data_IF_643398250419
#
_entry.id   IF_643398250419
#
_cell.length_a   1.000
_cell.length_b   1.000
_cell.length_c   1.000
_cell.angle_alpha   90.00
_cell.angle_beta   90.00
_cell.angle_gamma   90.00
#
_symmetry.space_group_name_H-M   'P 1'
#
loop_
_entity.id
_entity.type
_entity.pdbx_description
1 polymer ?
#
# COMPACT_ATOMS: atom_id res chain seq x y z
N UNK A 1 17.15 7.34 -6.38
CA UNK A 1 17.08 6.73 -7.60
C UNK A 1 16.27 5.33 -7.22
N UNK A 2 15.46 4.55 -7.29
CA UNK A 2 15.15 3.38 -6.91
C UNK A 2 15.58 2.77 -8.60
N UNK A 3 15.15 1.09 -8.29
CA UNK A 3 15.49 0.29 -9.14
C UNK A 3 14.50 0.73 -10.62
N UNK A 4 12.96 1.50 -10.46
CA UNK A 4 12.30 1.61 -11.22
C UNK A 4 12.66 2.77 -12.05
N UNK A 5 13.53 3.67 -11.64
CA UNK A 5 14.10 5.18 -12.48
C UNK A 5 15.23 4.24 -13.28
N UNK A 6 16.10 3.43 -12.97
CA UNK A 6 17.29 2.69 -13.87
C UNK A 6 16.05 1.76 -14.94
N UNK A 7 15.47 1.19 -14.57
CA UNK A 7 14.01 0.43 -15.53
C UNK A 7 13.69 1.39 -16.89
N UNK A 8 13.14 2.68 -16.20
CA UNK A 8 12.54 3.15 -17.07
C UNK A 8 12.85 4.62 -16.32
N UNK A 9 13.57 5.46 -17.09
CA UNK A 9 13.88 6.93 -16.79
C UNK A 9 12.91 8.07 -16.79
N UNK A 10 11.97 7.45 -17.30
CA UNK A 10 10.51 8.95 -17.32
C UNK A 10 9.70 8.17 -16.47
N UNK A 11 10.25 7.20 -15.13
CA UNK A 11 8.96 6.81 -14.64
C UNK A 11 8.62 8.01 -13.32
N UNK A 12 7.76 8.70 -12.84
CA UNK A 12 7.88 9.18 -11.93
C UNK A 12 8.08 11.30 -12.41
N UNK A 13 8.68 11.24 -13.69
CA UNK A 13 9.45 12.31 -14.24
C UNK A 13 8.30 13.35 -13.97
N UNK A 14 7.12 13.40 -14.27
CA UNK A 14 6.51 13.88 -14.20
C UNK A 14 5.54 14.81 -12.70
N UNK A 15 6.15 13.92 -11.44
CA UNK A 15 6.02 14.34 -10.19
C UNK A 15 6.46 15.78 -9.90
N UNK A 16 5.48 16.61 -8.92
CA UNK A 16 6.41 17.86 -8.76
C UNK A 16 7.46 18.29 -7.76
N UNK A 17 8.16 18.84 -7.93
CA UNK A 17 9.18 18.79 -6.42
C UNK A 17 8.63 19.20 -5.57
N UNK A 18 9.31 18.28 -4.25
CA UNK A 18 8.07 18.71 -2.67
C UNK A 18 9.04 20.01 -2.65
N UNK A 19 8.11 20.32 -2.32
CA UNK A 19 8.13 21.96 -1.41
C UNK A 19 9.53 22.30 -0.51
N UNK A 20 10.34 22.77 -0.12
CA UNK A 20 11.65 22.56 0.35
C UNK A 20 11.18 22.79 2.09
N UNK A 21 9.91 23.44 2.77
CA UNK A 21 9.31 23.66 3.81
C UNK A 21 8.82 21.99 3.96
N UNK A 22 8.25 21.15 2.93
CA UNK A 22 7.86 19.75 4.03
C UNK A 22 9.33 18.91 4.13
N UNK A 23 10.25 19.27 3.11
CA UNK A 23 11.63 18.53 3.29
C UNK A 23 11.76 19.07 4.49
N UNK A 24 12.01 19.80 4.96
CA UNK A 24 12.37 19.87 6.46
C UNK A 24 11.85 19.57 7.48
N UNK A 25 10.19 19.02 7.25
CA UNK A 25 9.46 18.50 8.14
C UNK A 25 9.34 16.67 8.46
N UNK A 26 10.34 16.45 7.17
CA UNK A 26 10.67 14.90 7.21
C UNK A 26 11.21 14.46 8.21
N UNK A 27 12.54 14.86 8.90
CA UNK A 27 13.12 14.31 10.08
C UNK A 27 12.44 14.63 11.31
N UNK A 28 11.30 15.28 11.38
CA UNK A 28 10.88 15.92 12.60
C UNK A 28 9.80 14.62 12.61
N UNK A 29 8.96 14.11 11.29
CA UNK A 29 7.90 13.00 11.55
C UNK A 29 8.76 12.03 11.78
N UNK A 30 10.23 11.58 11.06
CA UNK A 30 10.96 10.24 11.80
C UNK A 30 10.76 10.98 13.35
N UNK A 31 11.27 11.75 14.02
CA UNK A 31 11.91 11.90 15.42
C UNK A 31 10.07 11.76 16.22
N UNK A 32 9.26 11.89 15.72
CA UNK A 32 7.85 11.57 16.46
C UNK A 32 7.82 10.50 15.91
N UNK A 33 7.79 9.46 15.43
CA UNK A 33 7.37 8.09 15.41
C UNK A 33 8.49 7.64 16.12
N UNK A 34 10.02 7.63 16.22
CA UNK A 34 11.07 7.44 17.24
C UNK A 34 10.54 7.26 18.64
N UNK A 35 10.02 8.60 19.05
CA UNK A 35 9.86 9.01 20.36
C UNK A 35 8.65 7.98 20.86
N UNK A 36 7.75 7.96 19.45
CA UNK A 36 6.36 6.99 19.55
C UNK A 36 6.36 5.58 20.01
N UNK A 37 8.30 5.00 19.66
CA UNK A 37 8.60 3.79 20.14
C UNK A 37 7.69 2.99 18.37
N UNK A 38 7.80 3.39 17.48
CA UNK A 38 7.19 3.00 16.06
C UNK A 38 8.11 2.82 15.50
N UNK A 39 8.36 1.38 15.06
CA UNK A 39 9.60 1.10 14.04
C UNK A 39 9.52 1.39 12.59
N UNK A 40 10.11 2.35 11.50
CA UNK A 40 10.69 2.96 10.61
C UNK A 40 11.32 1.99 9.90
N UNK A 41 11.55 1.86 8.31
CA UNK A 41 12.08 1.14 7.67
C UNK A 41 12.77 1.64 6.51
N UNK A 42 13.59 1.81 6.39
CA UNK A 42 14.16 2.50 5.11
C UNK A 42 15.15 1.67 3.68
N UNK A 43 15.26 0.78 2.63
CA UNK A 43 16.06 0.44 2.26
C UNK A 43 16.55 1.62 1.29
N UNK A 44 17.32 1.91 0.41
CA UNK A 44 17.89 2.13 -0.73
C UNK A 44 17.60 1.30 -1.67
N UNK A 45 17.15 2.35 -2.69
CA UNK A 45 17.15 1.37 -4.15
C UNK A 45 15.49 0.59 -4.30
N UNK A 46 14.85 0.32 -3.37
CA UNK A 46 13.29 0.33 -2.92
C UNK A 46 12.43 1.36 -2.81
N UNK A 47 11.24 1.27 -3.15
CA UNK A 47 10.13 2.31 -2.63
C UNK A 47 9.74 1.64 -1.31
N UNK A 48 9.10 2.62 -1.09
CA UNK A 48 8.05 2.18 0.75
C UNK A 48 7.38 0.94 0.74
N UNK A 49 6.79 0.99 -0.73
CA UNK A 49 5.65 -0.18 -1.09
C UNK A 49 6.25 -1.86 -1.28
N UNK A 50 8.00 -1.63 -1.96
CA UNK A 50 8.33 -2.97 -2.04
C UNK A 50 8.41 -3.50 -0.87
N UNK A 51 8.72 -2.39 0.16
CA UNK A 51 8.88 -2.84 2.06
C UNK A 51 7.20 -3.50 2.44
N UNK A 52 6.76 -2.30 2.41
CA UNK A 52 5.54 -2.73 2.76
C UNK A 52 5.06 -4.50 2.21
N UNK A 53 5.13 -4.33 0.61
CA UNK A 53 4.69 -6.09 0.49
C UNK A 53 5.38 -6.96 1.02
N UNK A 54 7.24 -6.96 0.94
CA UNK A 54 7.74 -7.60 2.15
C UNK A 54 7.63 -7.75 3.11
N UNK A 55 7.23 -6.97 3.85
CA UNK A 55 6.49 -6.83 5.18
C UNK A 55 5.05 -7.70 5.44
N UNK A 56 4.64 -7.43 4.23
CA UNK A 56 3.31 -7.87 4.33
C UNK A 56 2.89 -9.17 4.45
N UNK A 57 3.81 -9.69 3.04
CA UNK A 57 4.43 -11.67 3.12
C UNK A 57 5.00 -11.83 3.75
N UNK A 58 5.72 -11.43 4.89
CA UNK A 58 6.29 -12.22 6.28
C UNK A 58 5.52 -12.18 7.36
N UNK A 59 4.54 -11.45 7.14
CA UNK A 59 3.46 -11.13 8.05
C UNK A 59 2.17 -12.06 8.10
N UNK A 60 1.63 -12.34 6.86
CA UNK A 60 1.13 -13.24 5.99
C UNK A 60 1.54 -14.59 5.91
N UNK A 61 2.60 -14.84 5.76
CA UNK A 61 3.01 -16.34 5.61
C UNK A 61 3.15 -16.85 7.62
N UNK A 62 3.60 -15.98 8.39
CA UNK A 62 3.32 -16.10 10.08
C UNK A 62 2.06 -16.13 10.40
N UNK A 63 1.03 -16.08 9.93
CA UNK A 63 -0.55 -16.12 9.79
C UNK A 63 -1.13 -14.77 10.61
N UNK A 64 -0.26 -13.89 10.51
CA UNK A 64 -0.99 -12.52 11.30
C UNK A 64 -1.96 -12.04 9.94
N UNK A 65 -3.07 -11.34 10.90
CA UNK A 65 -3.68 -10.56 9.66
C UNK A 65 -3.68 -9.35 10.09
N UNK A 66 -2.98 -8.61 8.39
CA UNK A 66 -2.49 -7.80 7.90
C UNK A 66 -3.23 -6.34 7.72
N UNK A 67 -2.85 -4.92 8.17
CA UNK A 67 -4.01 -3.83 7.81
C UNK A 67 -3.15 -2.75 7.14
N UNK A 68 -3.13 -2.39 6.06
CA UNK A 68 -1.86 -1.49 5.27
C UNK A 68 -2.57 -0.58 5.23
N UNK A 69 -2.38 0.80 5.84
CA UNK A 69 -2.98 2.42 6.32
C UNK A 69 -2.16 2.80 5.16
N UNK A 70 -2.73 3.09 4.07
CA UNK A 70 -2.72 3.80 2.86
C UNK A 70 -3.70 4.94 1.52
N UNK A 71 -2.97 5.77 1.18
CA UNK A 71 -4.07 6.27 0.25
C UNK A 71 -3.65 5.66 -1.02
N UNK A 72 -2.71 4.55 -1.24
CA UNK A 72 -2.12 4.63 -2.78
C UNK A 72 -3.08 3.39 -3.26
N UNK A 73 -3.64 3.34 -4.68
CA UNK A 73 -4.32 2.11 -4.74
C UNK A 73 -3.48 0.91 -5.47
N UNK A 74 -2.34 0.94 -5.50
CA UNK A 74 -0.82 0.07 -6.09
C UNK A 74 -0.96 -0.87 -4.98
N UNK A 75 -0.98 -0.84 -3.59
CA UNK A 75 -0.95 -1.73 -2.66
C UNK A 75 -2.45 -2.67 -2.82
N UNK A 76 -3.23 -2.08 -3.35
CA UNK A 76 -4.63 -3.04 -3.44
C UNK A 76 -4.04 -4.42 -4.25
N UNK A 77 -2.87 -5.04 -4.91
CA UNK A 77 -2.00 -5.96 -5.50
C UNK A 77 -2.19 -6.65 -4.71
N UNK A 78 -1.85 -6.11 -2.71
CA UNK A 78 -1.37 -6.99 -1.83
C UNK A 78 -2.22 -7.76 -0.48
N UNK A 79 -3.36 -7.56 -1.68
CA UNK A 79 -4.91 -7.79 -0.43
C UNK A 79 -5.27 -9.51 -0.65
N UNK A 80 -5.19 -9.81 0.15
CA UNK A 80 -5.66 -11.30 0.57
C UNK A 80 -6.56 -11.54 1.22
N UNK A 81 -6.78 -12.89 1.67
CA UNK A 81 -7.94 -13.27 2.30
C UNK A 81 -7.55 -12.54 3.93
N UNK A 82 -6.57 -12.28 4.27
CA UNK A 82 -5.84 -12.17 5.28
C UNK A 82 -5.06 -10.82 5.32
N UNK A 83 -5.26 -9.85 4.50
CA UNK A 83 -4.45 -8.72 3.67
C UNK A 83 -5.75 -8.02 3.39
N UNK A 84 -5.72 -6.57 4.42
CA UNK A 84 -6.78 -5.61 4.34
C UNK A 84 -5.73 -4.02 3.53
N UNK A 85 -6.67 -3.39 3.40
CA UNK A 85 -6.10 -1.91 3.29
C UNK A 85 -7.02 -1.33 3.78
N UNK A 86 -6.37 -0.29 4.99
CA UNK A 86 -7.12 0.93 5.23
C UNK A 86 -7.01 2.57 4.07
N UNK A 87 -7.82 2.85 3.53
CA UNK A 87 -7.49 3.98 2.87
C UNK A 87 -8.85 5.12 3.09
N UNK A 88 -7.93 6.36 4.30
CA UNK A 88 -8.24 7.12 4.30
C UNK A 88 -9.41 7.91 3.03
N UNK A 89 -10.17 8.40 3.01
CA UNK A 89 -11.52 8.93 2.36
C UNK A 89 -11.27 10.63 2.00
N UNK A 90 -12.35 10.93 2.65
CA UNK A 90 -12.39 12.23 2.89
C UNK A 90 -11.71 12.89 4.48
N UNK A 91 -10.25 13.03 4.44
CA UNK A 91 -9.69 13.33 5.75
C UNK A 91 -9.47 11.79 6.57
N UNK A 92 -8.78 11.64 7.47
CA UNK A 92 -8.87 10.80 8.42
C UNK A 92 -9.76 10.27 9.18
N UNK A 93 -10.51 11.18 9.15
CA UNK A 93 -11.68 10.32 10.52
C UNK A 93 -12.51 9.35 9.26
N UNK A 94 -12.58 9.17 7.88
CA UNK A 94 -13.16 8.40 7.35
C UNK A 94 -12.40 7.51 6.44
N UNK A 95 -12.11 6.14 7.50
CA UNK A 95 -11.11 5.07 6.52
C UNK A 95 -12.23 3.84 5.80
N UNK A 96 -11.96 3.74 4.88
CA UNK A 96 -12.51 2.32 4.10
C UNK A 96 -11.65 1.66 4.33
N UNK A 97 -12.34 0.40 4.55
CA UNK A 97 -11.08 -1.06 4.97
C UNK A 97 -11.66 -1.78 3.04
N UNK A 98 -10.63 -1.97 2.54
CA UNK A 98 -10.78 -2.39 1.18
C UNK A 98 -10.32 -4.05 1.55
N UNK A 99 -10.81 -5.03 0.77
CA UNK A 99 -10.76 -6.48 1.16
C UNK A 99 -10.73 -6.56 -0.48
N UNK A 100 -10.80 -8.15 -0.73
CA UNK A 100 -10.88 -8.56 -2.71
C UNK A 100 -12.37 -8.28 -3.37
N UNK A 101 -13.24 -7.90 -2.42
CA UNK A 101 -14.71 -7.49 -3.02
C UNK A 101 -15.08 -6.46 -3.44
N UNK A 102 -14.26 -5.34 -2.57
CA UNK A 102 -14.23 -3.84 -2.41
C UNK A 102 -13.30 -3.40 -3.54
N UNK A 103 -12.38 -4.06 -4.02
CA UNK A 103 -11.71 -4.36 -5.39
C UNK A 103 -11.66 -4.38 -6.31
N UNK A 104 -12.20 -5.77 -6.11
CA UNK A 104 -13.29 -5.99 -7.62
C UNK A 104 -14.33 -5.27 -8.14
N UNK A 105 -14.89 -4.69 -6.99
CA UNK A 105 -15.83 -3.54 -7.14
C UNK A 105 -16.08 -2.22 -8.23
N UNK A 106 -14.57 -2.19 -7.43
CA UNK A 106 -13.61 -0.96 -7.49
C UNK A 106 -13.03 -0.33 -9.32
N UNK A 107 -12.21 -1.36 -9.55
CA UNK A 107 -11.57 -1.68 -10.10
C UNK A 107 -11.17 -2.50 -11.63
N UNK A 108 -12.79 -3.72 -11.52
CA UNK A 108 -13.09 -4.44 -12.51
C UNK A 108 -11.77 -5.86 -12.49
N UNK A 109 -11.61 -5.97 -11.71
CA UNK A 109 -10.40 -7.06 -11.36
C UNK A 109 -9.53 -7.43 -10.09
N UNK A 110 -9.18 -8.71 -10.07
CA UNK A 110 -8.93 -8.93 -8.98
C UNK A 110 -7.79 -8.43 -8.21
N UNK A 111 -7.64 -8.19 -7.03
CA UNK A 111 -6.23 -7.75 -6.48
C UNK A 111 -4.70 -8.29 -7.22
N UNK A 112 -5.38 -9.62 -7.42
CA UNK A 112 -3.75 -10.07 -7.59
C UNK A 112 -3.91 -9.73 -9.61
N UNK A 113 -4.58 -9.45 -10.14
CA UNK A 113 -4.78 -9.14 -11.02
C UNK A 113 -4.24 -7.63 -11.71
N UNK A 114 -4.27 -6.64 -11.06
CA UNK A 114 -3.59 -5.45 -10.79
C UNK A 114 -2.76 -5.16 -11.35
N UNK A 115 -1.93 -5.60 -10.87
CA UNK A 115 -0.65 -5.81 -12.08
C UNK A 115 -0.96 -5.91 -13.47
N UNK A 116 -1.34 -7.10 -14.05
CA UNK A 116 -1.71 -7.45 -14.89
C UNK A 116 -2.49 -6.08 -16.41
N UNK A 117 -3.80 -5.37 -14.92
CA UNK A 117 -4.50 -4.83 -15.85
C UNK A 117 -3.50 -3.45 -15.53
N UNK A 118 -2.51 -3.08 -14.78
CA UNK A 118 -1.51 -1.64 -14.82
C UNK A 118 -0.59 -1.88 -16.17
N UNK A 119 -0.22 -3.01 -16.27
CA UNK A 119 0.73 -3.44 -17.60
C UNK A 119 0.35 -2.86 -19.11
N UNK A 120 -1.26 -3.22 -19.05
CA UNK A 120 -1.88 -3.00 -20.32
C UNK A 120 -2.23 -1.52 -20.22
N UNK A 121 -3.17 -1.25 -19.14
CA UNK A 121 -3.61 0.53 -18.90
C UNK A 121 -2.83 1.81 -18.72
N UNK A 122 -1.34 1.03 -18.64
CA UNK A 122 -0.66 2.03 -17.81
C UNK A 122 -0.84 2.57 -16.90
N UNK A 123 0.02 3.90 -16.60
CA UNK A 123 -0.32 4.56 -14.77
C UNK A 123 -0.04 5.83 -15.11
N UNK A 124 -0.70 6.95 -15.95
CA UNK A 124 -0.79 8.38 -15.87
C UNK A 124 0.28 8.95 -14.35
N UNK A 125 -0.40 8.45 -13.54
CA UNK A 125 0.24 9.19 -12.08
C UNK A 125 1.99 8.49 -11.90
N UNK A 126 2.47 7.48 -12.32
CA UNK A 126 3.77 7.08 -12.38
C UNK A 126 4.72 7.08 -13.29
N UNK A 127 3.62 7.67 -14.50
CA UNK A 127 4.08 8.15 -16.18
C UNK A 127 5.25 6.95 -16.64
N UNK A 128 3.92 5.86 -16.75
CA UNK A 128 4.49 5.08 -17.84
C UNK A 128 3.23 4.39 -18.26
N UNK A 129 3.57 3.81 -19.56
CA UNK A 129 2.19 3.83 -21.11
C UNK A 129 1.68 2.71 -21.19
N UNK A 130 1.77 1.72 -20.51
CA UNK A 130 1.25 0.29 -21.26
C UNK A 130 1.13 0.25 -22.22
N UNK A 131 -0.28 0.05 -22.57
CA UNK A 131 -0.20 -0.08 -24.36
C UNK A 131 -1.29 1.04 -24.77
N UNK A 132 -0.71 1.72 -25.79
CA UNK A 132 -1.48 2.93 -26.41
C UNK A 132 -2.71 2.83 -27.26
N UNK A 133 -3.70 3.39 -26.30
CA UNK A 133 -5.45 2.91 -26.48
C UNK A 133 -6.03 1.87 -25.62
N UNK A 134 -5.40 1.48 -24.86
CA UNK A 134 -5.64 0.30 -23.86
C UNK A 134 -5.87 1.33 -23.04
N UNK A 135 -7.20 1.47 -22.85
CA UNK A 135 -7.74 2.02 -21.47
C UNK A 135 -8.27 1.22 -20.35
N UNK A 136 -8.79 1.47 -19.17
CA UNK A 136 -9.31 0.52 -17.89
C UNK A 136 -10.30 -0.54 -18.66
N UNK A 137 -11.32 0.01 -19.15
CA UNK A 137 -12.26 -1.23 -19.73
C UNK A 137 -11.38 -2.36 -20.85
N UNK A 138 -11.12 -1.72 -21.84
CA UNK A 138 -10.15 -3.01 -22.69
C UNK A 138 -9.45 -4.21 -22.13
N UNK A 139 -8.43 -3.17 -20.67
CA UNK A 139 -7.94 -3.83 -19.97
C UNK A 139 -8.29 -4.82 -18.88
N UNK A 140 -9.36 -4.14 -18.44
CA UNK A 140 -9.83 -5.15 -17.27
C UNK A 140 -10.74 -6.56 -18.37
N UNK A 141 -11.51 -6.01 -19.70
CA UNK A 141 -12.16 -7.23 -20.52
C UNK A 141 -10.66 -8.42 -21.32
N UNK A 142 -9.47 -7.81 -21.28
CA UNK A 142 -8.93 -8.55 -21.53
C UNK A 142 -8.01 -9.61 -20.42
N UNK A 143 -8.28 -9.08 -19.15
CA UNK A 143 -7.79 -9.72 -18.08
C UNK A 143 -8.55 -10.65 -17.64
N UNK A 144 -9.77 -10.47 -17.97
CA UNK A 144 -11.29 -11.35 -17.54
C UNK A 144 -11.06 -12.40 -18.86
N UNK A 145 -10.82 -12.12 -19.67
CA UNK A 145 -10.86 -13.04 -20.77
C UNK A 145 -9.55 -14.34 -20.84
N UNK A 146 -8.21 -13.43 -20.62
CA UNK A 146 -6.87 -13.97 -20.57
C UNK A 146 -6.50 -14.48 -19.07
N UNK A 147 -7.04 -13.91 -18.46
CA UNK A 147 -6.35 -13.87 -16.71
C UNK A 147 -4.82 -13.08 -16.92
N UNK A 148 -3.86 -13.31 -18.04
CA UNK A 148 -2.60 -12.63 -17.31
C UNK A 148 -1.84 -12.14 -18.71
N UNK A 149 -0.72 -11.22 -18.85
CA UNK A 149 -0.03 -10.94 -19.80
C UNK A 149 0.17 -11.77 -21.00
N UNK A 150 0.64 -12.81 -19.97
CA UNK A 150 1.77 -13.82 -20.57
C UNK A 150 0.69 -14.73 -21.58
N UNK A 151 -0.45 -14.92 -21.06
CA UNK A 151 -1.77 -15.98 -21.85
C UNK A 151 -1.96 -14.89 -22.71
N UNK A 152 -2.64 -13.38 -22.54
CA UNK A 152 -2.72 -12.64 -24.04
C UNK A 152 -2.17 -12.95 -25.11
N UNK A 153 -0.57 -13.02 -24.93
CA UNK A 153 0.36 -12.64 -25.75
C UNK A 153 0.51 -14.34 -26.79
N UNK A 154 0.35 -15.18 -25.69
CA UNK A 154 0.10 -16.93 -26.07
C UNK A 154 -1.47 -17.40 -26.98
N UNK A 155 -2.41 -16.28 -26.48
CA UNK A 155 -3.67 -16.58 -27.50
C UNK A 155 -3.48 -15.28 -28.34
N UNK A 156 -2.72 -14.70 -28.75
CA UNK A 156 -3.02 -12.73 -29.03
C UNK A 156 -4.22 -13.16 -30.51
N UNK A 157 -4.03 -13.79 -31.43
CA UNK A 157 -4.75 -14.02 -32.63
C UNK A 157 -7.02 -14.76 -31.73
N UNK A 158 -6.43 -15.10 -30.56
CA UNK A 158 -8.42 -14.96 -29.81
C UNK A 158 -8.36 -13.11 -29.88
N UNK A 159 -7.64 -12.72 -29.58
CA UNK A 159 -8.26 -11.24 -29.26
C UNK A 159 -8.83 -10.38 -30.55
N UNK A 160 -10.20 -10.48 -30.24
CA UNK A 160 -11.70 -9.94 -30.79
C UNK A 160 -11.66 -8.86 -31.37
N UNK A 161 -10.52 -7.95 -30.91
CA UNK A 161 -10.29 -6.49 -32.00
C UNK A 161 -9.15 -6.32 -32.50
N UNK A 162 -9.22 -6.39 -33.64
CA UNK A 162 -8.00 -6.87 -34.96
C UNK A 162 -6.66 -4.91 -34.63
N UNK A 163 -7.59 -4.15 -34.00
CA UNK A 163 -6.79 -2.36 -33.84
C UNK A 163 -6.04 -2.88 -32.60
N UNK A 164 -6.91 -3.74 -31.47
CA UNK A 164 -6.29 -4.05 -29.98
C UNK A 164 -5.00 -4.74 -30.54
N UNK A 165 -5.35 -6.22 -31.32
CA UNK A 165 -4.11 -7.13 -31.06
C UNK A 165 -2.64 -6.60 -32.03
N UNK A 166 -2.92 -5.44 -33.24
CA UNK A 166 -1.70 -5.32 -33.92
C UNK A 166 -1.23 -3.80 -32.65
N UNK A 167 -1.76 -3.38 -31.69
CA UNK A 167 -1.25 -2.43 -30.63
C UNK A 167 -0.60 -3.23 -29.43
N UNK A 168 -1.31 -4.02 -29.28
CA UNK A 168 -0.34 -5.30 -28.14
C UNK A 168 1.00 -6.16 -28.93
N UNK A 169 0.68 -6.43 -30.04
CA UNK A 169 2.06 -6.89 -30.74
C UNK A 169 2.93 -5.92 -31.28
N UNK A 170 2.52 -4.39 -31.41
CA UNK A 170 3.74 -3.62 -31.85
C UNK A 170 4.13 -3.00 -30.33
N UNK A 171 3.58 -3.07 -29.12
CA UNK A 171 3.93 -2.07 -28.08
C UNK A 171 4.36 -3.11 -26.73
N UNK A 172 4.43 -4.91 -27.41
CA UNK A 172 4.65 -5.98 -26.33
C UNK A 172 5.78 -5.67 -25.22
N UNK A 173 7.02 -4.66 -25.55
CA UNK A 173 7.92 -4.18 -24.62
C UNK A 173 7.85 -3.41 -23.79
N UNK A 174 6.94 -2.59 -23.93
CA UNK A 174 6.32 -1.41 -23.45
C UNK A 174 5.32 -2.12 -22.60
N UNK A 175 4.49 -2.94 -22.37
CA UNK A 175 3.47 -3.80 -21.67
C UNK A 175 4.40 -4.59 -20.37
N UNK A 176 5.26 -5.23 -21.17
CA UNK A 176 6.29 -5.61 -20.17
C UNK A 176 7.26 -4.72 -19.09
N UNK A 177 7.15 -3.71 -19.95
CA UNK A 177 8.09 -2.69 -18.94
C UNK A 177 7.11 -2.53 -18.23
N UNK A 178 6.13 -1.71 -18.36
CA UNK A 178 5.07 -1.81 -17.10
C UNK A 178 4.91 -2.52 -16.13
N UNK A 179 4.54 -3.73 -16.69
CA UNK A 179 4.75 -5.26 -15.68
C UNK A 179 5.02 -4.58 -14.39
N UNK A 180 6.46 -5.01 -15.12
CA UNK A 180 7.44 -4.56 -14.22
C UNK A 180 7.50 -3.22 -13.03
N UNK A 181 7.28 -2.39 -13.81
CA UNK A 181 7.31 -1.19 -12.87
C UNK A 181 6.06 -0.82 -11.85
N UNK A 182 4.84 -1.79 -11.87
CA UNK A 182 3.41 -2.09 -11.49
C UNK A 182 3.75 -3.00 -10.08
N UNK A 183 4.71 -3.92 -10.44
CA UNK A 183 5.14 -4.94 -9.63
C UNK A 183 5.17 -4.37 -8.43
N UNK A 184 4.98 -4.81 -7.22
CA UNK A 184 5.64 -4.48 -5.81
C UNK A 184 6.09 -5.42 -5.42
N UNK A 185 7.65 -5.39 -4.92
CA UNK A 185 8.65 -6.47 -4.78
C UNK A 185 7.57 -7.15 -3.25
N UNK A 186 8.20 -8.12 -3.20
CA UNK A 186 7.27 -8.62 -1.89
C UNK A 186 8.72 -9.80 -1.10
N UNK A 187 9.98 -9.39 -1.63
CA UNK A 187 10.85 -10.38 -1.20
C UNK A 187 12.26 -9.38 -1.07
N UNK A 188 12.18 -8.69 -0.84
CA UNK A 188 13.58 -7.49 -0.28
C UNK A 188 14.35 -7.66 0.74
N UNK A 189 15.60 -8.16 0.72
CA UNK A 189 16.45 -8.32 2.05
C UNK A 189 16.33 -7.49 2.73
N UNK A 190 15.25 -7.61 4.14
CA UNK A 190 15.12 -6.80 4.88
C UNK A 190 15.75 -7.04 6.31
N UNK A 191 15.92 -6.73 7.77
CA UNK A 191 16.29 -7.14 8.76
C UNK A 191 15.25 -6.90 9.92
N UNK A 192 14.11 -7.68 10.01
CA UNK A 192 12.54 -7.96 10.64
C UNK A 192 13.09 -8.59 11.94
N UNK A 193 12.79 -7.91 13.00
CA UNK A 193 12.60 -8.44 14.43
C UNK A 193 11.38 -8.21 14.59
N UNK A 194 10.31 -9.25 14.13
CA UNK A 194 9.07 -9.37 14.72
C UNK A 194 8.84 -8.81 16.39
N UNK A 195 9.46 -8.63 17.01
CA UNK A 195 9.39 -8.17 18.50
C UNK A 195 9.83 -7.08 19.13
N UNK A 196 10.47 -6.55 18.24
CA UNK A 196 10.59 -4.77 18.05
C UNK A 196 9.48 -4.06 17.41
N UNK A 197 8.43 -5.04 16.52
CA UNK A 197 7.12 -4.25 16.01
C UNK A 197 6.20 -4.31 16.95
N UNK A 198 6.22 -4.78 18.06
CA UNK A 198 5.05 -4.79 19.19
C UNK A 198 5.15 -3.43 19.74
N UNK A 199 3.94 -2.76 19.13
CA UNK A 199 3.57 -1.31 19.87
C UNK A 199 3.39 -1.49 21.73
N UNK A 200 3.95 -1.01 22.21
CA UNK A 200 3.44 -0.97 23.90
C UNK A 200 3.30 -0.14 24.40
N UNK A 201 2.61 0.77 23.26
CA UNK A 201 1.52 2.18 23.99
C UNK A 201 2.77 3.34 23.83
N UNK A 202 1.68 4.44 23.59
CA UNK A 202 2.61 5.90 23.50
C UNK A 202 3.17 6.09 25.00
N UNK A 203 4.50 6.31 25.14
CA UNK A 203 5.45 6.88 25.92
C UNK A 203 5.41 8.73 26.32
N UNK A 204 6.19 8.48 27.63
CA UNK A 204 6.41 9.93 27.69
C UNK A 204 7.04 10.70 26.76
N UNK A 205 8.28 10.10 26.09
CA UNK A 205 8.82 10.65 24.92
C UNK A 205 8.37 11.52 24.32
N UNK A 206 7.25 10.54 23.69
CA UNK A 206 6.24 11.61 22.18
C UNK A 206 5.75 12.75 23.13
N UNK A 207 5.17 12.36 24.40
CA UNK A 207 4.36 13.46 25.32
C UNK A 207 5.14 14.97 24.92
N UNK A 208 6.42 14.59 25.24
CA UNK A 208 7.42 15.45 25.74
C UNK A 208 7.82 16.08 24.39
N UNK A 209 8.03 15.12 22.82
CA UNK A 209 7.88 15.70 22.05
C UNK A 209 6.99 16.77 20.99
N UNK A 210 5.52 15.80 21.70
CA UNK A 210 4.59 16.94 20.50
C UNK A 210 4.66 18.23 21.49
N UNK A 211 4.48 18.52 23.05
CA UNK A 211 4.71 19.49 24.02
C UNK A 211 5.71 20.71 23.37
N UNK A 212 6.76 20.16 23.12
CA UNK A 212 7.86 21.08 22.66
C UNK A 212 7.38 21.63 21.10
N UNK A 213 6.97 20.81 20.31
CA UNK A 213 6.35 21.46 18.88
C UNK A 213 4.98 22.28 19.36
N UNK A 214 4.32 22.21 20.44
CA UNK A 214 2.65 22.68 20.17
C UNK A 214 1.70 21.80 20.25
N UNK A 215 1.49 20.80 19.66
CA UNK A 215 0.95 19.91 19.28
C UNK A 215 0.00 19.62 20.09
N UNK A 216 -0.92 20.52 20.87
CA UNK A 216 -1.72 20.14 21.78
C UNK A 216 -3.42 19.21 21.81
N UNK A 217 -3.60 19.27 20.55
CA UNK A 217 -4.33 18.52 19.94
C UNK A 217 -4.52 17.28 20.13
N UNK A 218 -3.05 16.69 19.51
CA UNK A 218 -2.49 15.46 18.76
C UNK A 218 -2.34 15.32 20.74
N UNK A 219 -1.91 15.89 21.70
CA UNK A 219 -1.59 15.00 22.85
C UNK A 219 -2.74 14.53 23.60
N UNK A 220 -3.82 15.55 23.36
CA UNK A 220 -5.11 15.57 24.14
C UNK A 220 -6.11 14.37 23.97
N UNK A 221 -5.44 14.27 22.41
CA UNK A 221 -5.95 12.41 21.81
C UNK A 221 -5.12 11.62 22.20
N UNK A 222 -4.18 11.28 22.63
CA UNK A 222 -3.13 10.60 22.93
C UNK A 222 -3.54 10.33 24.62
N UNK A 223 -3.56 11.34 24.94
CA UNK A 223 -4.17 10.89 26.66
C UNK A 223 -5.73 10.34 26.77
N UNK A 224 -6.67 10.91 25.87
CA UNK A 224 -7.84 10.33 25.98
C UNK A 224 -8.00 8.70 25.50
N UNK A 225 -7.15 8.44 24.46
CA UNK A 225 -7.23 6.90 23.91
C UNK A 225 -6.32 6.20 25.30
N UNK A 226 -4.98 7.01 26.12
CA UNK A 226 -4.96 6.04 27.08
C UNK A 226 -5.88 5.90 28.40
N UNK A 227 -6.61 6.92 28.77
CA UNK A 227 -7.56 6.74 29.71
C UNK A 227 -8.81 5.36 29.08
N UNK A 228 -9.25 5.41 27.90
CA UNK A 228 -10.11 4.45 27.17
C UNK A 228 -9.30 3.20 27.40
N UNK A 229 -8.21 2.92 27.23
CA UNK A 229 -7.28 1.61 27.40
C UNK A 229 -7.29 1.02 28.72
N UNK A 230 -7.51 2.16 29.63
CA UNK A 230 -7.37 1.82 31.04
C UNK A 230 -8.18 1.16 31.65
N UNK A 231 -9.36 1.92 30.82
CA UNK A 231 -10.57 2.00 31.50
C UNK A 231 -11.41 0.30 30.93
N UNK A 232 -10.69 -0.12 29.75
CA UNK A 232 -11.06 -1.59 28.99
C UNK A 232 -10.14 -2.60 29.99
N UNK A 233 -9.25 -2.23 30.23
CA UNK A 233 -8.43 -3.44 30.97
C UNK A 233 -8.92 -3.65 32.79
N UNK A 234 -8.97 -2.51 33.04
CA UNK A 234 -10.24 -2.44 34.77
C UNK A 234 -11.27 -3.43 34.46
N UNK A 235 -11.98 -3.50 33.21
CA UNK A 235 -13.19 -4.18 32.74
C UNK A 235 -13.10 -5.38 32.66
N UNK A 236 -11.94 -5.92 32.44
CA UNK A 236 -11.44 -7.26 32.10
C UNK A 236 -11.14 -7.94 33.12
N UNK A 237 -10.55 -7.16 33.80
CA UNK A 237 -10.02 -7.37 35.34
C UNK A 237 -11.08 -8.36 36.28
N UNK A 238 -12.21 -7.42 36.60
CA UNK A 238 -13.43 -8.26 36.85
C UNK A 238 -13.72 -9.32 36.70
N UNK A 239 -13.47 -9.99 37.27
CA UNK A 239 -14.50 -11.09 37.13
C UNK A 239 -15.64 -11.14 37.28
N UNK A 240 -16.55 -11.42 36.46
CA UNK A 240 -18.34 -11.32 36.64
C UNK A 240 -18.59 -12.21 38.42
N UNK A 241 -18.86 -11.04 38.95
CA UNK A 241 -19.79 -11.71 40.36
C UNK A 241 -20.96 -12.55 40.08
N UNK A 242 -20.83 -13.87 40.06
CA UNK A 242 -22.28 -14.29 39.99
C UNK A 242 -23.20 -14.17 41.34
N UNK A 243 -24.22 -12.82 41.66
CA UNK A 243 -24.63 -13.25 42.08
C UNK A 243 -25.44 -14.02 42.23
N UNK A 244 -25.13 -15.50 43.36
CA UNK A 244 -26.37 -16.09 43.75
C UNK A 244 -26.95 -15.61 44.56
N UNK A 245 -28.28 -15.66 43.82
CA UNK A 245 -29.96 -15.72 44.73
C UNK A 245 -30.77 -16.29 44.17
#
# INVERSE_FOLDING_TARGET
ATFRNKLFKEYQSQRPKIDDDFIIQIPLVKQALDSAGIERMEKDGFEADDLIGTITRIFETNKFRVVILTGDKDIFQLITDNVFVAAPQLGLANIKIFDKSEVEKKLDVAPNQIVEYKALAGDPSDNYPGASGIGPKTASKLIHQFGTVENIYENIEAVESEKVKEVLKKEKDSVYISKKLATIMTDVEIDLDIEKLKFKGFNKKLIDFLTQYQMSTLTKRIFSIKEVEKKEEQKKEKPDQIELF
#
